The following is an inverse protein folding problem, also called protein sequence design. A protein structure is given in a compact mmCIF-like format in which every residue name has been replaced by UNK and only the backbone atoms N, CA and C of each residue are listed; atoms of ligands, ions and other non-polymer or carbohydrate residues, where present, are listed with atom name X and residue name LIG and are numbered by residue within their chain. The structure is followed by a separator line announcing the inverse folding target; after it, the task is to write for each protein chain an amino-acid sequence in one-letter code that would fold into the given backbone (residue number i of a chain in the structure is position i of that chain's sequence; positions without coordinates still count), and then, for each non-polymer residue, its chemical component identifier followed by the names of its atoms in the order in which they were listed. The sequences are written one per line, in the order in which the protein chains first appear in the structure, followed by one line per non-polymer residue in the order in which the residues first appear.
data_IF_469543515369
#
_entry.id   IF_469543515369
#
_cell.length_a   1.000
_cell.length_b   1.000
_cell.length_c   1.000
_cell.angle_alpha   90.00
_cell.angle_beta   90.00
_cell.angle_gamma   90.00
#
_symmetry.space_group_name_H-M   'P 1'
#
loop_
_entity.id
_entity.type
_entity.pdbx_description
1 polymer ?
#
# COMPACT_ATOMS: atom_id res chain seq x y z
N UNK A 1 25.58 5.17 46.93
CA UNK A 1 26.27 4.97 46.15
C UNK A 1 25.60 4.40 45.22
N UNK A 2 25.00 4.80 44.15
CA UNK A 2 24.27 4.34 43.18
C UNK A 2 25.22 3.34 42.72
N UNK A 3 24.20 1.92 42.61
CA UNK A 3 25.18 0.69 41.63
C UNK A 3 24.52 1.64 40.36
N UNK A 4 25.56 1.18 39.13
CA UNK A 4 25.06 1.42 38.12
C UNK A 4 24.47 0.36 37.54
N UNK A 5 23.60 0.09 36.69
CA UNK A 5 23.03 -1.27 36.12
C UNK A 5 23.75 -1.64 34.47
N UNK A 6 24.66 -1.96 34.64
CA UNK A 6 25.77 -2.42 33.25
C UNK A 6 25.04 -3.93 33.05
N UNK A 7 23.89 -4.17 33.24
CA UNK A 7 23.39 -5.37 32.74
C UNK A 7 23.46 -5.56 30.98
N UNK A 8 23.80 -6.20 30.40
CA UNK A 8 23.77 -6.82 29.19
C UNK A 8 22.06 -6.57 28.49
N UNK A 9 21.09 -6.45 28.95
CA UNK A 9 19.75 -6.11 28.84
C UNK A 9 19.48 -4.74 28.35
N UNK A 10 20.18 -3.95 28.99
CA UNK A 10 20.44 -2.40 29.10
C UNK A 10 20.87 -2.18 28.08
N UNK A 11 22.01 -2.59 27.47
CA UNK A 11 22.42 -2.58 25.96
C UNK A 11 21.92 -3.40 24.97
N UNK A 12 20.77 -4.04 24.74
CA UNK A 12 19.91 -5.07 23.85
C UNK A 12 19.39 -4.17 23.40
N UNK A 13 19.30 -3.81 21.78
CA UNK A 13 18.29 -2.99 20.78
C UNK A 13 17.53 -4.19 20.85
N UNK A 14 16.25 -4.27 20.98
CA UNK A 14 15.09 -4.94 19.80
C UNK A 14 15.25 -4.44 18.83
N UNK A 15 15.03 -5.45 17.40
CA UNK A 15 14.85 -4.84 16.20
C UNK A 15 13.27 -5.19 15.98
N UNK A 16 12.85 -4.47 15.64
CA UNK A 16 11.40 -4.47 14.86
C UNK A 16 11.46 -5.73 14.04
N UNK A 17 10.35 -7.13 13.94
CA UNK A 17 10.31 -7.94 13.41
C UNK A 17 10.32 -7.38 11.49
N UNK A 18 11.05 -8.16 10.76
CA UNK A 18 10.62 -7.71 9.61
C UNK A 18 9.71 -7.75 8.69
N UNK A 19 9.16 -6.69 8.35
CA UNK A 19 8.38 -6.62 7.43
C UNK A 19 7.68 -8.02 6.74
N UNK A 20 6.84 -8.46 7.24
CA UNK A 20 6.51 -9.81 6.36
C UNK A 20 6.01 -9.66 4.86
N UNK A 21 6.59 -10.10 4.13
CA UNK A 21 6.66 -10.08 2.61
C UNK A 21 4.84 -9.45 2.25
N UNK A 22 4.85 -9.06 1.47
CA UNK A 22 3.09 -9.07 0.53
C UNK A 22 3.05 -10.41 -0.40
N UNK A 23 4.07 -10.81 -0.91
CA UNK A 23 4.35 -11.66 -1.57
C UNK A 23 5.01 -13.14 -1.38
N UNK A 24 5.04 -13.85 -1.37
CA UNK A 24 5.75 -15.51 -0.79
C UNK A 24 5.75 -16.22 -1.77
N UNK A 25 6.43 -17.36 -1.86
CA UNK A 25 7.06 -18.21 -3.18
C UNK A 25 5.77 -19.58 -2.53
N UNK A 26 4.88 -19.77 -3.86
CA UNK A 26 3.69 -20.22 -3.68
C UNK A 26 3.97 -21.62 -5.12
N UNK A 27 4.03 -23.03 -4.40
CA UNK A 27 4.54 -24.11 -5.11
C UNK A 27 3.02 -23.90 -5.78
N UNK A 28 3.45 -24.21 -7.61
CA UNK A 28 2.92 -24.18 -8.94
C UNK A 28 3.93 -25.21 -9.96
N UNK A 29 3.31 -26.41 -9.77
CA UNK A 29 3.67 -27.49 -11.08
C UNK A 29 4.86 -28.04 -10.92
N UNK A 30 5.60 -27.90 -9.54
CA UNK A 30 6.86 -28.06 -9.63
C UNK A 30 7.85 -27.11 -9.61
N UNK A 31 7.67 -25.88 -9.49
CA UNK A 31 8.27 -24.41 -9.47
C UNK A 31 7.95 -23.76 -8.32
N UNK A 32 8.09 -22.97 -8.00
CA UNK A 32 7.75 -21.83 -6.85
C UNK A 32 7.75 -20.60 -7.58
N UNK A 33 6.63 -19.76 -7.60
CA UNK A 33 6.09 -18.51 -8.33
C UNK A 33 6.01 -17.67 -6.87
N UNK A 34 6.30 -16.05 -6.86
CA UNK A 34 5.94 -15.32 -6.62
C UNK A 34 4.81 -14.68 -6.82
N UNK A 35 3.40 -14.90 -5.64
CA UNK A 35 2.11 -14.89 -5.11
C UNK A 35 1.59 -14.03 -4.20
N UNK A 36 0.60 -13.75 -4.09
CA UNK A 36 -0.05 -13.50 -2.81
C UNK A 36 -1.03 -14.58 -2.72
N UNK A 37 -1.10 -14.93 -1.45
CA UNK A 37 -1.54 -16.32 -0.80
C UNK A 37 -3.36 -16.47 -0.96
N UNK A 38 -3.95 -14.46 -0.89
CA UNK A 38 -5.20 -15.35 -1.08
C UNK A 38 -5.59 -14.11 -1.90
N UNK A 39 -7.16 -14.08 -2.52
CA UNK A 39 -7.57 -12.68 -2.95
C UNK A 39 -7.58 -11.34 -2.10
N UNK A 40 -7.77 -11.69 -0.85
CA UNK A 40 -8.21 -11.20 0.74
C UNK A 40 -6.57 -10.24 0.63
N UNK A 41 -5.42 -10.82 1.23
CA UNK A 41 -4.52 -10.49 0.82
C UNK A 41 -4.11 -9.43 -0.16
N UNK A 42 -4.48 -10.28 -1.33
CA UNK A 42 -4.13 -8.88 -2.71
C UNK A 42 -4.93 -7.68 -2.35
N UNK A 43 -6.07 -7.73 -1.87
CA UNK A 43 -7.17 -6.34 -1.86
C UNK A 43 -6.19 -5.79 -0.67
N UNK A 44 -6.23 -5.87 0.51
CA UNK A 44 -5.75 -5.59 1.84
C UNK A 44 -4.49 -4.67 0.82
N UNK A 45 -3.87 -5.72 0.62
CA UNK A 45 -2.30 -4.86 0.01
C UNK A 45 -2.32 -3.70 -1.25
N UNK A 46 -3.45 -3.79 -1.79
CA UNK A 46 -4.15 -2.84 -2.91
C UNK A 46 -4.70 -1.50 -2.41
N UNK A 47 -5.46 -1.91 -1.59
CA UNK A 47 -6.03 -1.12 -0.47
C UNK A 47 -5.17 0.14 0.25
N UNK A 48 -4.25 -0.70 0.85
CA UNK A 48 -3.01 -0.22 1.66
C UNK A 48 -1.99 0.71 0.47
N UNK A 49 -2.02 0.31 -0.60
CA UNK A 49 -1.14 1.03 -1.56
C UNK A 49 -1.83 2.23 -2.14
N UNK A 50 -2.99 2.16 -2.22
CA UNK A 50 -3.77 3.35 -2.68
C UNK A 50 -3.86 4.49 -1.37
N UNK A 51 -4.18 4.36 -0.25
CA UNK A 51 -4.45 5.12 1.27
C UNK A 51 -3.13 5.67 1.28
N UNK A 52 -1.78 4.84 1.36
CA UNK A 52 -0.21 5.27 1.92
C UNK A 52 -0.25 6.41 0.33
N UNK A 53 -0.41 6.20 -0.98
CA UNK A 53 0.01 7.12 -2.18
C UNK A 53 -1.21 7.82 -2.11
N UNK A 54 -2.44 7.97 -1.31
CA UNK A 54 -3.34 9.07 -1.73
C UNK A 54 -2.76 10.14 -0.25
N UNK A 55 -2.85 9.41 0.60
CA UNK A 55 -2.10 10.54 2.15
C UNK A 55 -0.88 11.36 2.18
N UNK A 56 0.26 10.39 1.31
CA UNK A 56 1.52 11.62 0.40
C UNK A 56 1.13 12.46 -0.41
N UNK A 57 0.40 12.11 -0.99
CA UNK A 57 -0.17 13.48 -2.45
C UNK A 57 -0.97 14.26 -2.02
N UNK A 58 -2.11 14.11 -0.57
CA UNK A 58 -2.47 14.82 0.04
C UNK A 58 -1.66 15.85 0.64
N UNK A 59 -0.88 15.22 1.72
CA UNK A 59 0.81 16.17 2.02
C UNK A 59 1.75 16.48 1.06
N UNK A 60 1.40 16.40 0.18
CA UNK A 60 2.34 17.05 -0.69
C UNK A 60 1.50 18.05 -1.31
N UNK A 61 0.41 18.28 -1.44
CA UNK A 61 -0.80 18.90 -2.07
C UNK A 61 -0.62 20.20 -1.09
N UNK A 62 -0.64 19.71 0.24
CA UNK A 62 -1.07 20.71 1.43
C UNK A 62 0.49 21.64 0.80
N UNK A 63 1.87 20.84 0.86
CA UNK A 63 3.30 22.08 1.03
C UNK A 63 3.18 22.64 -0.43
N UNK A 64 2.85 21.89 -1.39
CA UNK A 64 2.69 22.70 -2.88
C UNK A 64 1.85 23.79 -2.87
N UNK A 65 0.34 23.94 -2.07
CA UNK A 65 -0.37 24.83 -2.14
C UNK A 65 -0.30 25.98 -1.02
N UNK A 66 1.08 25.56 -0.31
CA UNK A 66 1.33 26.91 0.43
C UNK A 66 2.48 27.73 -0.09
N UNK A 67 3.38 26.92 -0.85
CA UNK A 67 4.37 27.36 -1.66
C UNK A 67 4.23 28.45 -2.91
N UNK A 68 2.35 27.77 -3.36
CA UNK A 68 2.17 28.32 -4.77
C UNK A 68 1.36 29.93 -4.02
N UNK A 69 0.33 29.77 -2.70
CA UNK A 69 0.03 31.00 -2.18
C UNK A 69 0.63 31.82 -2.07
N UNK A 70 2.41 31.57 -1.07
CA UNK A 70 2.90 32.59 -0.94
C UNK A 70 3.60 33.09 -2.25
N UNK A 71 3.93 32.48 -3.45
CA UNK A 71 4.30 32.78 -4.85
C UNK A 71 2.88 33.40 -5.67
N UNK A 72 2.09 33.62 -5.19
CA UNK A 72 0.81 34.45 -5.83
C UNK A 72 0.90 35.66 -5.41
N UNK A 73 1.14 35.51 -4.02
CA UNK A 73 0.87 36.77 -2.69
C UNK A 73 1.89 37.47 -2.67
N UNK A 74 3.10 37.18 -3.11
CA UNK A 74 4.19 38.28 -2.77
C UNK A 74 4.44 39.13 -3.79
N UNK A 75 4.61 40.42 -2.93
CA UNK A 75 4.57 42.09 -3.30
C UNK A 75 5.95 41.96 -4.48
N UNK A 76 5.70 42.51 -5.19
CA UNK A 76 7.03 43.08 -6.34
C UNK A 76 8.23 43.34 -5.35
N UNK A 77 9.12 42.78 -6.17
CA UNK A 77 10.52 43.09 -5.58
C UNK A 77 10.61 44.67 -4.77
N UNK A 78 10.59 45.58 -5.88
CA UNK A 78 10.82 46.71 -5.68
C UNK A 78 9.94 47.52 -4.72
N UNK A 79 8.67 47.03 -4.10
CA UNK A 79 8.26 47.51 -2.94
C UNK A 79 8.63 46.72 -1.61
N UNK A 80 9.44 45.92 -1.59
CA UNK A 80 10.32 45.21 -0.34
C UNK A 80 11.54 45.97 0.24
N UNK A 81 12.02 47.45 -0.22
CA UNK A 81 13.04 48.35 0.25
C UNK A 81 12.60 49.16 0.58
N UNK A 82 10.67 49.56 0.09
CA UNK A 82 10.59 50.67 1.17
C UNK A 82 9.78 50.92 2.38
N UNK A 83 9.56 49.83 3.27
CA UNK A 83 8.85 48.76 4.14
C UNK A 83 7.57 48.21 3.36
N UNK A 84 7.71 47.27 4.19
CA UNK A 84 7.16 45.97 3.60
C UNK A 84 5.85 46.18 3.22
N UNK A 85 4.97 45.69 2.58
CA UNK A 85 3.72 45.66 2.06
C UNK A 85 2.47 45.03 3.57
N UNK A 86 1.66 45.44 3.05
CA UNK A 86 0.70 44.98 4.59
C UNK A 86 0.79 43.49 4.88
N UNK A 87 1.03 43.07 5.86
CA UNK A 87 1.23 41.84 6.19
C UNK A 87 -0.06 40.96 6.21
N UNK A 88 -1.14 41.92 6.82
CA UNK A 88 -2.41 41.31 6.53
C UNK A 88 -3.06 41.19 5.53
N UNK A 89 -2.98 42.05 5.11
CA UNK A 89 -3.62 41.67 3.35
C UNK A 89 -2.49 40.53 2.61
N UNK A 90 -1.46 40.70 2.63
CA UNK A 90 -0.63 39.27 2.43
C UNK A 90 -1.43 38.03 2.69
N UNK A 91 -1.62 38.02 3.94
CA UNK A 91 -2.05 36.79 5.07
C UNK A 91 -3.41 36.62 4.23
N UNK A 92 -4.19 37.75 4.27
CA UNK A 92 -5.77 36.56 3.68
C UNK A 92 -5.59 36.91 2.09
N UNK A 93 -4.63 36.70 1.17
CA UNK A 93 -4.30 36.76 -0.32
C UNK A 93 -3.83 35.09 -0.31
N UNK A 94 -3.13 34.62 0.64
CA UNK A 94 -2.23 33.08 1.06
C UNK A 94 -3.36 32.48 1.81
N UNK A 95 -3.99 32.61 2.75
CA UNK A 95 -5.09 31.90 2.91
C UNK A 95 -6.39 31.78 1.95
N UNK A 96 -6.59 32.25 1.38
CA UNK A 96 -7.63 32.39 0.05
C UNK A 96 -6.51 31.29 -1.12
N UNK A 97 -6.11 31.71 -1.45
CA UNK A 97 -5.25 31.17 -2.55
C UNK A 97 -5.31 29.42 -2.03
N UNK A 98 -4.26 29.53 -1.14
CA UNK A 98 -4.43 27.84 -0.23
C UNK A 98 -5.69 27.73 0.13
N UNK A 99 -6.39 27.92 -0.07
CA UNK A 99 -7.59 26.81 0.28
C UNK A 99 -8.43 26.56 -0.79
N UNK A 100 -8.01 27.26 -1.61
CA UNK A 100 -8.66 26.94 -3.14
C UNK A 100 -7.69 26.13 -4.20
N UNK A 101 -6.76 26.11 -3.64
CA UNK A 101 -5.74 25.08 -4.08
C UNK A 101 -5.89 23.75 -3.68
N UNK A 102 -6.22 24.07 -2.17
CA UNK A 102 -5.85 22.57 -1.20
C UNK A 102 -7.10 22.25 -1.98
N UNK A 103 -8.69 22.58 -2.09
CA UNK A 103 -9.76 21.96 -2.59
C UNK A 103 -9.86 21.51 -3.96
N UNK A 104 -8.52 21.91 -4.59
CA UNK A 104 -8.83 21.51 -6.08
C UNK A 104 -7.65 20.54 -6.48
N UNK A 105 -6.93 20.25 -5.46
CA UNK A 105 -5.84 19.26 -5.38
C UNK A 105 -6.32 18.16 -4.37
N UNK A 106 -7.14 18.42 -3.75
CA UNK A 106 -7.79 16.63 -2.62
C UNK A 106 -8.08 16.08 -3.64
N UNK A 107 -9.22 16.53 -4.74
CA UNK A 107 -9.77 15.65 -5.66
C UNK A 107 -9.37 14.67 -6.65
N UNK A 108 -8.12 15.38 -6.71
CA UNK A 108 -6.80 14.62 -8.00
C UNK A 108 -6.56 13.17 -6.67
N UNK A 109 -6.23 13.26 -6.10
CA UNK A 109 -4.95 12.48 -5.06
C UNK A 109 -5.66 10.50 -5.28
N UNK A 110 -7.22 10.71 -5.23
CA UNK A 110 -7.81 9.31 -5.07
C UNK A 110 -7.61 8.68 -6.89
N UNK A 111 -7.41 9.49 -7.76
CA UNK A 111 -7.38 8.98 -9.10
C UNK A 111 -6.07 8.55 -9.07
N UNK A 112 -4.95 9.71 -8.77
CA UNK A 112 -3.53 9.15 -9.03
C UNK A 112 -3.14 7.91 -8.18
N UNK A 113 -3.50 7.47 -6.67
CA UNK A 113 -3.30 6.80 -5.79
C UNK A 113 -3.51 5.41 -6.42
N UNK A 114 -4.71 5.58 -7.51
CA UNK A 114 -5.31 4.15 -7.96
C UNK A 114 -4.58 4.26 -9.38
N UNK A 115 -4.51 5.02 -9.93
CA UNK A 115 -3.10 4.89 -11.08
C UNK A 115 -1.96 4.37 -10.83
N UNK A 116 -1.41 4.28 -9.90
CA UNK A 116 -0.44 4.10 -9.78
C UNK A 116 -0.06 2.77 -9.26
N UNK A 117 -1.20 2.33 -8.27
CA UNK A 117 -0.55 1.19 -7.95
C UNK A 117 -1.28 0.15 -8.54
N UNK A 118 -2.25 0.46 -9.67
CA UNK A 118 -3.17 -0.27 -10.30
C UNK A 118 -2.19 -1.43 -11.05
N UNK A 119 -0.72 -0.97 -12.00
CA UNK A 119 0.06 -1.60 -12.66
C UNK A 119 0.51 -2.51 -12.32
N UNK A 120 0.79 -2.74 -10.95
CA UNK A 120 1.56 -3.03 -10.33
C UNK A 120 1.00 -4.64 -9.52
N UNK A 121 -0.23 -4.16 -9.34
CA UNK A 121 -0.99 -5.29 -8.59
C UNK A 121 -2.19 -5.71 -9.53
N UNK A 122 -2.45 -5.73 -11.00
CA UNK A 122 -2.96 -6.07 -11.58
C UNK A 122 -2.26 -7.01 -12.15
N UNK A 123 -1.28 -6.76 -12.78
CA UNK A 123 -0.25 -8.06 -13.30
C UNK A 123 0.45 -9.16 -11.86
N UNK A 124 0.42 -8.36 -10.38
CA UNK A 124 0.74 -9.79 -9.39
C UNK A 124 -0.61 -10.53 -9.42
N UNK A 125 0.21 -12.02 -9.06
CA UNK A 125 0.05 -13.48 -9.17
C UNK A 125 -0.97 -13.45 -7.61
N UNK A 126 -2.15 -14.08 -7.95
CA UNK A 126 -2.66 -14.50 -6.55
C UNK A 126 -3.41 -16.32 -6.93
N UNK A 127 -2.83 -16.38 -5.46
CA UNK A 127 -3.23 -18.00 -5.47
C UNK A 127 -4.58 -18.43 -5.24
N UNK A 128 -5.09 -19.36 -5.86
CA UNK A 128 -6.57 -19.86 -5.65
C UNK A 128 -6.31 -20.68 -5.37
N UNK A 129 -6.70 -21.69 -4.30
CA UNK A 129 -7.10 -22.84 -4.27
C UNK A 129 -8.26 -23.21 -5.06
N UNK A 130 -8.20 -24.31 -5.92
CA UNK A 130 -8.98 -24.46 -7.22
C UNK A 130 -9.53 -25.98 -6.53
N UNK A 131 -9.03 -26.88 -5.95
CA UNK A 131 -9.41 -28.32 -6.24
C UNK A 131 -8.79 -28.87 -5.45
N UNK A 132 -8.58 -28.94 -4.26
CA UNK A 132 -7.38 -29.79 -2.89
C UNK A 132 -8.37 -30.49 -2.36
N UNK A 133 -9.81 -29.60 -1.78
CA UNK A 133 -10.57 -29.90 -0.74
C UNK A 133 -11.59 -30.87 -1.02
N UNK A 134 -12.20 -31.10 -2.24
CA UNK A 134 -12.98 -32.09 -2.82
C UNK A 134 -12.79 -32.94 -3.02
N UNK A 135 -11.26 -33.51 -3.35
CA UNK A 135 -10.42 -34.75 -3.32
C UNK A 135 -10.39 -35.41 -2.12
N UNK A 136 -9.83 -34.29 -1.26
CA UNK A 136 -9.78 -34.70 0.48
C UNK A 136 -11.09 -35.34 1.15
N UNK A 137 -12.06 -34.39 0.48
CA UNK A 137 -13.21 -34.56 1.20
C UNK A 137 -14.14 -36.11 0.77
N UNK A 138 -13.70 -36.28 -0.71
CA UNK A 138 -14.22 -37.79 -1.24
C UNK A 138 -13.47 -38.98 -0.76
N UNK A 139 -12.36 -38.79 -0.32
CA UNK A 139 -11.33 -39.82 0.41
C UNK A 139 -11.53 -40.89 1.69
N UNK A 140 -11.85 -42.14 2.12
CA UNK A 140 -12.16 -42.74 2.99
C UNK A 140 -11.26 -42.01 4.55
N UNK A 141 -11.46 -41.77 5.41
CA UNK A 141 -11.19 -41.06 6.56
C UNK A 141 -9.52 -42.35 6.87
N UNK A 142 -9.64 -43.99 6.98
CA UNK A 142 -8.98 -44.46 7.18
C UNK A 142 -7.59 -44.80 6.19
N UNK A 143 -7.81 -43.91 4.85
CA UNK A 143 -6.57 -44.13 3.88
C UNK A 143 -5.07 -43.88 3.96
N UNK A 144 -4.41 -44.91 4.27
CA UNK A 144 -3.18 -44.91 4.16
C UNK A 144 -2.24 -43.70 3.30
N UNK A 145 -3.09 -43.87 2.34
CA UNK A 145 -2.44 -43.24 1.03
C UNK A 145 -2.35 -41.50 1.04
N UNK A 146 -3.38 -41.21 2.34
CA UNK A 146 -3.22 -39.60 2.80
C UNK A 146 -1.98 -38.99 3.72
N UNK A 147 -1.14 -39.99 4.39
CA UNK A 147 0.29 -40.11 4.91
C UNK A 147 1.23 -39.85 4.05
N UNK A 148 0.95 -40.82 2.89
CA UNK A 148 2.22 -40.97 2.01
C UNK A 148 2.00 -40.23 0.71
N UNK A 149 1.01 -38.99 0.37
CA UNK A 149 1.06 -38.47 -0.33
C UNK A 149 1.27 -36.51 0.16
N UNK A 150 1.23 -36.28 1.14
CA UNK A 150 1.85 -34.69 1.68
C UNK A 150 0.81 -34.19 1.15
N UNK A 151 -0.08 -33.32 1.85
CA UNK A 151 -1.23 -32.28 1.43
C UNK A 151 -0.86 -31.24 0.56
N UNK A 152 0.70 -31.18 0.20
CA UNK A 152 1.13 -29.97 -0.96
C UNK A 152 1.02 -30.99 -2.07
N UNK A 153 0.95 -32.42 -2.22
CA UNK A 153 0.70 -33.09 -3.67
C UNK A 153 -0.69 -32.87 -4.05
N UNK A 154 -2.10 -32.90 -3.07
CA UNK A 154 -3.48 -32.68 -2.80
C UNK A 154 -4.26 -31.56 -3.46
N UNK A 155 -3.48 -30.48 -3.16
CA UNK A 155 -3.96 -29.31 -3.81
C UNK A 155 -2.94 -28.52 -4.74
N UNK A 156 -4.15 -28.79 -5.82
CA UNK A 156 -3.79 -28.06 -6.89
C UNK A 156 -3.98 -26.33 -6.66
N UNK A 157 -2.80 -25.63 -6.51
CA UNK A 157 -2.53 -24.28 -6.71
C UNK A 157 -3.11 -23.58 -7.83
N UNK A 158 -3.81 -23.08 -8.21
CA UNK A 158 -3.81 -21.97 -9.23
C UNK A 158 -3.59 -20.69 -9.26
N UNK A 159 -2.63 -19.82 -9.90
CA UNK A 159 -1.86 -18.94 -9.84
C UNK A 159 -2.18 -18.04 -10.72
N UNK A 160 -3.52 -17.22 -10.82
CA UNK A 160 -4.28 -16.42 -11.83
C UNK A 160 -3.22 -14.97 -11.73
N UNK A 161 -3.47 -14.12 -12.58
CA UNK A 161 -3.26 -13.12 -12.40
C UNK A 161 -4.50 -11.59 -12.11
N UNK A 162 -4.51 -11.15 -10.98
CA UNK A 162 -5.03 -10.19 -10.41
C UNK A 162 -6.27 -9.56 -11.85
N UNK A 163 -5.58 -9.35 -12.48
CA UNK A 163 -6.37 -8.53 -13.54
C UNK A 163 -7.58 -10.05 -14.49
N UNK A 164 -7.43 -10.86 -14.43
CA UNK A 164 -7.94 -11.93 -15.06
C UNK A 164 -8.62 -12.75 -13.99
N UNK A 165 -8.63 -12.64 -12.80
CA UNK A 165 -9.88 -12.74 -11.84
C UNK A 165 -10.24 -12.11 -11.81
N UNK A 166 -10.27 -10.65 -11.81
CA UNK A 166 -11.22 -9.39 -11.47
C UNK A 166 -12.33 -9.39 -12.95
N UNK A 167 -11.54 -9.79 -14.11
CA UNK A 167 -12.19 -10.07 -14.98
C UNK A 167 -13.42 -11.17 -15.20
N UNK A 168 -13.33 -12.46 -14.15
CA UNK A 168 -13.88 -13.64 -13.99
C UNK A 168 -15.14 -12.89 -13.19
N UNK A 169 -14.92 -12.55 -12.08
CA UNK A 169 -15.74 -11.77 -11.29
C UNK A 169 -17.15 -10.99 -11.76
N UNK A 170 -16.54 -10.21 -12.56
CA UNK A 170 -17.58 -9.17 -13.57
C UNK A 170 -18.45 -9.75 -14.40
N UNK A 171 -18.48 -11.27 -15.08
CA UNK A 171 -18.86 -11.80 -15.91
C UNK A 171 -19.88 -12.58 -15.30
N UNK A 172 -20.03 -13.40 -13.98
CA UNK A 172 -21.31 -13.65 -13.34
C UNK A 172 -21.62 -12.99 -12.58
#
# INVERSE_FOLDING_TARGET
MEDDDYSAAATTLLFDRPIPLLRGPVPAGGSYILAFRSLDSWSAAFKRCENLIKEQCEEGARIGCAVAASNNCKPPWWRRSGGGGDMKEREKCEEREFEGCVAAAMGKCAGFAKDKCSGAFLEARIASEVEGLVRLASMPEDSTWRHLMGLSSLVRIKCCRARDLLNQTRRN
#
